data_IF_112210841309
#
_entry.id   IF_112210841309
#
_cell.length_a   1.000
_cell.length_b   1.000
_cell.length_c   1.000
_cell.angle_alpha   90.00
_cell.angle_beta   90.00
_cell.angle_gamma   90.00
#
_symmetry.space_group_name_H-M   'P 1'
#
loop_
_entity.id
_entity.type
_entity.pdbx_description
1 polymer ?
#
# COMPACT_ATOMS: atom_id res chain seq x y z
N UNK A 1 5.11 -17.23 -8.82
CA UNK A 1 4.23 -16.39 -8.29
C UNK A 1 3.91 -15.40 -9.47
N UNK A 2 2.82 -14.74 -8.77
CA UNK A 2 2.56 -13.50 -9.72
C UNK A 2 2.13 -12.41 -8.29
N UNK A 3 3.41 -11.51 -8.94
CA UNK A 3 2.97 -10.01 -7.74
C UNK A 3 3.36 -10.38 -6.51
N UNK A 4 4.73 -11.23 -6.36
CA UNK A 4 4.58 -11.49 -4.77
C UNK A 4 5.60 -10.51 -4.14
N UNK A 5 5.73 -9.21 -4.11
CA UNK A 5 5.95 -8.21 -3.44
C UNK A 5 5.42 -8.59 -1.67
N UNK A 6 4.10 -8.80 -1.71
CA UNK A 6 3.64 -8.56 -0.29
C UNK A 6 3.63 -10.28 0.05
N UNK A 7 3.63 -10.82 -0.74
CA UNK A 7 3.73 -12.59 -0.24
C UNK A 7 5.07 -13.03 0.19
N UNK A 8 5.73 -12.21 0.03
CA UNK A 8 7.00 -13.10 0.54
C UNK A 8 7.42 -12.32 2.03
N UNK A 9 6.81 -10.90 1.97
CA UNK A 9 6.52 -10.26 3.62
C UNK A 9 5.71 -11.07 4.41
N UNK A 10 4.45 -11.24 4.07
CA UNK A 10 3.47 -12.55 4.54
C UNK A 10 4.24 -13.44 5.01
N UNK A 11 4.71 -14.10 4.18
CA UNK A 11 5.31 -15.64 4.37
C UNK A 11 6.56 -15.24 5.54
N UNK A 12 7.19 -14.46 5.24
CA UNK A 12 8.41 -14.22 6.63
C UNK A 12 7.54 -13.84 8.22
N UNK A 13 6.26 -13.01 7.87
CA UNK A 13 5.87 -12.16 9.04
C UNK A 13 5.19 -13.83 10.07
N UNK A 14 4.32 -14.48 9.30
CA UNK A 14 3.14 -15.33 9.66
C UNK A 14 3.52 -16.34 9.90
N UNK A 15 4.44 -17.02 8.92
CA UNK A 15 5.12 -18.75 8.89
C UNK A 15 6.66 -18.83 8.98
N UNK A 16 7.08 -17.55 9.15
CA UNK A 16 8.71 -17.84 9.02
C UNK A 16 9.56 -18.88 7.88
N UNK A 17 8.32 -18.53 6.63
CA UNK A 17 9.11 -19.36 5.48
C UNK A 17 9.52 -18.33 4.62
N UNK A 18 10.69 -18.29 3.75
CA UNK A 18 11.51 -18.14 2.93
C UNK A 18 12.24 -18.78 1.63
N UNK A 19 11.27 -18.24 0.45
CA UNK A 19 11.70 -18.51 -0.97
C UNK A 19 12.82 -18.40 -1.68
N UNK A 20 13.17 -19.50 -2.18
CA UNK A 20 14.18 -19.69 -2.96
C UNK A 20 13.77 -20.21 -4.14
N UNK A 21 14.58 -19.65 -5.31
CA UNK A 21 14.59 -19.73 -6.69
C UNK A 21 12.81 -19.81 -7.08
N UNK A 22 12.43 -18.45 -7.11
CA UNK A 22 11.45 -17.86 -7.57
C UNK A 22 11.20 -17.76 -8.79
N UNK A 23 10.47 -17.90 -9.86
CA UNK A 23 9.68 -16.85 -11.20
C UNK A 23 8.60 -16.27 -10.80
N UNK A 24 8.67 -15.04 -10.82
CA UNK A 24 8.01 -14.09 -10.58
C UNK A 24 7.73 -12.60 -12.09
N UNK A 25 6.98 -13.09 -12.93
CA UNK A 25 7.09 -12.52 -14.41
C UNK A 25 6.45 -11.04 -13.91
N UNK A 26 5.40 -10.21 -12.63
CA UNK A 26 4.93 -9.34 -12.60
C UNK A 26 5.73 -8.44 -12.76
N UNK A 27 6.75 -7.94 -11.93
CA UNK A 27 7.34 -6.99 -12.46
C UNK A 27 7.91 -6.56 -13.44
N UNK A 28 8.43 -7.94 -14.70
CA UNK A 28 8.94 -8.11 -15.40
C UNK A 28 7.93 -7.34 -16.64
N UNK A 29 6.34 -7.71 -16.56
CA UNK A 29 5.83 -7.42 -17.76
C UNK A 29 5.18 -6.17 -16.99
N UNK A 30 5.25 -5.38 -16.21
CA UNK A 30 5.14 -3.97 -15.57
C UNK A 30 5.98 -2.81 -16.37
N UNK A 31 7.48 -3.36 -16.51
CA UNK A 31 7.98 -2.38 -17.26
C UNK A 31 8.68 -2.64 -18.51
N UNK A 32 8.24 -4.06 -18.73
CA UNK A 32 8.55 -3.78 -20.51
C UNK A 32 7.56 -3.60 -21.54
N UNK A 33 5.73 -3.66 -20.56
CA UNK A 33 4.80 -3.65 -21.95
C UNK A 33 3.79 -3.08 -21.17
N UNK A 34 4.06 -2.17 -20.15
CA UNK A 34 3.44 -1.04 -19.58
C UNK A 34 4.50 -0.13 -19.60
N UNK A 35 4.36 1.32 -20.42
CA UNK A 35 5.67 2.43 -20.42
C UNK A 35 5.33 2.55 -18.96
N UNK A 36 5.81 2.57 -18.11
CA UNK A 36 5.67 2.77 -16.40
C UNK A 36 6.81 3.82 -15.91
N UNK A 37 7.24 4.59 -16.57
CA UNK A 37 7.61 6.08 -16.12
C UNK A 37 6.52 6.71 -15.15
N UNK A 38 6.57 6.88 -14.00
CA UNK A 38 5.82 7.69 -12.90
C UNK A 38 4.31 7.37 -13.20
N UNK A 39 3.84 6.71 -11.79
CA UNK A 39 2.70 7.07 -10.81
C UNK A 39 2.30 5.85 -10.17
N UNK A 40 2.54 6.16 -9.34
CA UNK A 40 2.15 4.36 -7.66
C UNK A 40 1.08 4.79 -7.35
N UNK A 41 -0.18 5.33 -8.39
CA UNK A 41 -1.39 5.59 -8.09
C UNK A 41 -2.18 4.78 -9.25
N UNK A 42 -2.82 3.87 -8.60
CA UNK A 42 -3.36 2.73 -9.50
C UNK A 42 -3.11 2.96 -10.92
N UNK A 43 -2.32 1.97 -11.64
CA UNK A 43 -1.82 1.27 -12.77
C UNK A 43 -2.70 0.31 -12.52
N UNK A 44 -4.23 0.59 -12.14
CA UNK A 44 -5.53 -0.42 -12.22
C UNK A 44 -5.50 -1.18 -13.56
N UNK A 45 -5.34 -2.24 -13.72
CA UNK A 45 -5.60 -3.22 -14.26
C UNK A 45 -5.85 -2.89 -16.12
N UNK A 46 -7.07 -2.17 -16.00
CA UNK A 46 -7.27 -1.59 -16.99
C UNK A 46 -6.77 -1.21 -18.36
N UNK A 47 -5.16 -0.84 -18.09
CA UNK A 47 -4.43 0.17 -18.70
C UNK A 47 -3.38 -1.36 -19.57
N UNK A 48 -3.54 -2.28 -18.66
CA UNK A 48 -2.68 -3.24 -19.67
C UNK A 48 -3.03 -3.84 -20.94
N UNK A 49 -4.62 -3.80 -20.89
CA UNK A 49 -5.24 -4.26 -22.34
C UNK A 49 -5.21 -4.19 -23.35
N UNK A 50 -4.36 -2.71 -23.89
CA UNK A 50 -4.23 -2.54 -25.12
C UNK A 50 -2.93 -2.88 -26.43
N UNK A 51 -2.35 -3.61 -25.62
CA UNK A 51 -1.06 -3.85 -26.65
C UNK A 51 -0.27 -4.84 -26.58
N UNK A 52 -1.23 -6.07 -26.03
CA UNK A 52 -0.29 -7.54 -26.51
C UNK A 52 -1.42 -8.10 -26.80
N UNK A 53 -1.21 -8.20 -27.90
CA UNK A 53 -2.31 -8.54 -28.78
C UNK A 53 -2.44 -10.43 -29.51
N UNK A 54 -1.93 -10.83 -28.07
CA UNK A 54 -2.56 -12.67 -28.17
C UNK A 54 -2.45 -13.20 -26.62
N UNK A 55 -3.12 -12.33 -25.68
CA UNK A 55 -3.52 -13.10 -24.52
C UNK A 55 -4.07 -12.18 -23.55
N UNK A 56 -5.40 -11.47 -24.19
CA UNK A 56 -6.21 -10.71 -23.71
C UNK A 56 -7.22 -11.20 -22.43
N UNK A 57 -7.08 -13.00 -22.80
CA UNK A 57 -8.19 -13.25 -21.57
C UNK A 57 -7.46 -13.81 -20.61
N UNK A 58 -6.18 -13.45 -20.19
CA UNK A 58 -5.48 -14.11 -19.33
C UNK A 58 -5.67 -12.75 -17.57
N UNK A 59 -5.64 -11.45 -18.07
CA UNK A 59 -5.54 -10.19 -17.23
C UNK A 59 -7.21 -10.66 -16.81
N UNK A 60 -8.11 -10.47 -17.61
CA UNK A 60 -9.56 -10.41 -16.86
C UNK A 60 -10.29 -11.35 -15.86
N UNK A 61 -9.24 -12.56 -15.71
CA UNK A 61 -9.80 -13.60 -15.44
C UNK A 61 -9.30 -13.59 -13.66
N UNK A 62 -7.99 -12.87 -13.16
CA UNK A 62 -7.32 -12.75 -11.83
C UNK A 62 -7.93 -11.82 -10.82
N UNK A 63 -8.95 -10.80 -12.00
CA UNK A 63 -9.15 -9.71 -10.94
C UNK A 63 -10.63 -9.98 -10.36
N UNK A 64 -11.45 -11.24 -10.94
CA UNK A 64 -12.86 -11.05 -10.39
C UNK A 64 -12.89 -10.85 -8.54
N UNK A 65 -12.07 -11.39 -8.02
CA UNK A 65 -12.04 -11.84 -6.50
C UNK A 65 -10.82 -10.49 -5.78
N UNK A 66 -10.59 -9.67 -6.30
CA UNK A 66 -9.35 -8.47 -5.24
C UNK A 66 -10.04 -8.26 -4.00
N UNK A 67 -11.20 -7.82 -4.18
CA UNK A 67 -11.73 -7.48 -2.73
C UNK A 67 -12.95 -8.06 -1.91
N UNK A 68 -13.01 -8.82 -1.75
CA UNK A 68 -13.29 -10.31 -1.13
C UNK A 68 -12.72 -10.40 0.04
N UNK A 69 -13.34 -10.49 1.23
CA UNK A 69 -12.55 -10.67 2.15
C UNK A 69 -12.20 -12.31 2.27
N UNK A 70 -11.30 -12.26 2.42
CA UNK A 70 -10.47 -13.80 2.48
C UNK A 70 -11.38 -15.16 3.57
N UNK A 71 -11.59 -14.05 4.66
CA UNK A 71 -12.15 -15.05 5.80
C UNK A 71 -13.44 -15.97 5.25
N UNK A 72 -14.04 -15.34 4.37
CA UNK A 72 -15.55 -16.00 3.57
C UNK A 72 -15.21 -16.76 2.68
N UNK A 73 -13.43 -17.12 1.92
CA UNK A 73 -13.69 -17.66 0.64
C UNK A 73 -13.88 -18.87 0.31
N UNK A 74 -14.67 -19.56 -0.40
CA UNK A 74 -15.06 -21.38 -0.30
C UNK A 74 -13.36 -21.72 -0.85
N UNK A 75 -13.08 -22.63 -0.89
CA UNK A 75 -11.99 -23.56 -1.07
C UNK A 75 -11.33 -23.21 -2.44
N UNK A 76 -12.99 -23.61 -3.48
CA UNK A 76 -12.49 -23.63 -4.89
C UNK A 76 -12.04 -22.29 -5.81
N UNK A 77 -12.40 -20.75 -5.00
CA UNK A 77 -11.90 -19.79 -5.26
C UNK A 77 -10.06 -19.73 -5.66
N UNK A 78 -10.09 -20.44 -4.82
CA UNK A 78 -8.27 -20.62 -4.60
C UNK A 78 -7.62 -21.62 -5.56
N UNK A 79 -8.07 -22.80 -5.43
CA UNK A 79 -7.59 -23.45 -6.70
C UNK A 79 -7.13 -22.97 -7.77
N UNK A 80 -8.64 -21.88 -8.73
CA UNK A 80 -8.41 -21.19 -9.44
C UNK A 80 -7.71 -20.28 -9.88
N UNK A 81 -6.65 -19.53 -8.70
CA UNK A 81 -5.62 -18.37 -8.82
C UNK A 81 -4.34 -19.38 -9.07
N UNK A 82 -4.19 -20.65 -8.60
CA UNK A 82 -3.06 -21.20 -8.55
C UNK A 82 -2.95 -22.39 -9.86
N UNK A 83 -3.72 -23.00 -10.35
CA UNK A 83 -3.98 -23.59 -10.98
C UNK A 83 -3.43 -23.24 -12.53
N UNK A 84 -3.59 -22.22 -13.22
CA UNK A 84 -2.79 -21.94 -14.83
C UNK A 84 -1.37 -21.65 -14.38
N UNK A 85 -0.90 -21.26 -13.12
CA UNK A 85 0.53 -20.12 -12.79
C UNK A 85 1.38 -21.48 -13.43
N UNK A 86 1.36 -22.47 -13.19
CA UNK A 86 2.59 -23.44 -14.52
C UNK A 86 2.78 -23.75 -15.75
N UNK A 87 0.64 -23.37 -16.48
CA UNK A 87 0.92 -23.28 -17.34
C UNK A 87 1.16 -21.79 -18.41
N UNK A 88 0.94 -20.67 -17.13
CA UNK A 88 1.85 -19.00 -17.36
C UNK A 88 3.23 -19.56 -17.44
N UNK A 89 3.92 -20.18 -16.89
CA UNK A 89 5.52 -20.47 -16.62
C UNK A 89 6.13 -20.87 -17.70
N UNK A 90 5.17 -22.06 -18.28
CA UNK A 90 5.61 -22.49 -19.68
C UNK A 90 6.05 -21.70 -20.81
N UNK A 91 4.47 -20.87 -20.61
CA UNK A 91 4.10 -20.20 -22.06
C UNK A 91 5.28 -18.91 -21.91
N UNK A 92 5.68 -17.85 -20.59
CA UNK A 92 6.07 -16.61 -20.59
C UNK A 92 7.85 -17.22 -20.80
N UNK A 93 7.87 -18.33 -20.38
CA UNK A 93 9.52 -18.85 -20.57
C UNK A 93 10.17 -19.27 -21.67
N UNK A 94 9.14 -19.66 -23.03
CA UNK A 94 9.27 -19.75 -24.30
C UNK A 94 9.15 -18.12 -25.14
N UNK A 95 8.34 -17.46 -24.55
CA UNK A 95 7.96 -15.98 -25.18
C UNK A 95 9.25 -15.42 -24.84
N UNK A 96 9.82 -15.49 -23.77
CA UNK A 96 11.33 -15.13 -22.87
C UNK A 96 12.57 -15.37 -23.97
N UNK A 97 12.51 -16.52 -24.21
CA UNK A 97 13.52 -17.50 -24.82
C UNK A 97 13.25 -16.93 -26.56
N UNK A 98 12.34 -16.91 -26.65
CA UNK A 98 12.18 -16.59 -28.55
C UNK A 98 12.46 -14.46 -28.71
N UNK A 99 12.01 -13.82 -27.49
CA UNK A 99 12.59 -12.57 -28.16
C UNK A 99 13.72 -11.80 -28.01
N UNK A 100 14.76 -13.07 -28.02
CA UNK A 100 15.93 -12.43 -27.20
C UNK A 100 17.26 -12.28 -28.23
N UNK A 101 17.96 -11.27 -28.25
CA UNK A 101 19.52 -11.67 -28.78
C UNK A 101 19.96 -12.65 -28.98
N UNK A 102 20.36 -13.08 -30.66
CA UNK A 102 21.24 -14.66 -30.87
C UNK A 102 22.32 -14.46 -30.09
N UNK A 103 22.82 -13.27 -29.49
CA UNK A 103 24.08 -13.38 -28.62
C UNK A 103 23.98 -13.68 -27.25
N UNK A 104 23.10 -13.40 -26.90
CA UNK A 104 22.85 -14.11 -25.18
C UNK A 104 21.14 -14.39 -24.91
N UNK A 105 20.72 -15.33 -25.88
CA UNK A 105 19.46 -15.26 -25.26
C UNK A 105 18.63 -15.94 -24.43
N UNK A 106 19.31 -16.07 -22.85
CA UNK A 106 19.13 -15.90 -21.86
C UNK A 106 18.58 -14.98 -20.92
N UNK A 107 19.30 -13.29 -21.82
CA UNK A 107 19.48 -12.17 -21.16
C UNK A 107 18.10 -11.51 -20.00
N UNK A 108 16.62 -12.03 -20.82
CA UNK A 108 15.60 -11.41 -20.30
C UNK A 108 15.16 -12.36 -19.04
N UNK A 109 15.52 -14.18 -19.31
CA UNK A 109 15.36 -14.78 -18.34
C UNK A 109 15.91 -14.69 -17.40
N UNK A 110 17.14 -14.69 -17.43
CA UNK A 110 18.00 -14.37 -15.99
C UNK A 110 17.53 -12.88 -15.60
N UNK A 111 17.02 -12.25 -16.36
CA UNK A 111 16.46 -10.48 -15.94
C UNK A 111 15.30 -10.96 -14.67
N UNK A 112 14.14 -11.87 -15.18
CA UNK A 112 13.18 -12.17 -14.31
C UNK A 112 13.67 -12.78 -12.68
N UNK A 113 14.71 -14.00 -13.26
CA UNK A 113 15.14 -14.68 -11.92
C UNK A 113 15.80 -13.62 -11.09
N UNK A 114 16.16 -12.52 -11.93
CA UNK A 114 17.55 -11.71 -10.64
C UNK A 114 16.64 -10.81 -9.90
N UNK A 115 15.13 -10.37 -10.36
CA UNK A 115 14.39 -9.17 -9.63
C UNK A 115 12.95 -10.36 -9.13
N UNK A 116 13.19 -11.29 -9.09
CA UNK A 116 12.36 -12.48 -8.57
C UNK A 116 13.48 -13.03 -7.17
N UNK A 117 14.33 -12.84 -7.06
CA UNK A 117 15.66 -13.31 -6.32
C UNK A 117 15.64 -12.05 -5.58
N UNK A 118 15.79 -11.00 -5.70
CA UNK A 118 15.96 -9.40 -5.20
C UNK A 118 14.82 -9.44 -4.15
N UNK A 119 13.41 -9.71 -4.80
CA UNK A 119 12.39 -10.26 -4.32
C UNK A 119 12.54 -10.77 -2.85
N UNK A 120 12.55 -12.38 -2.64
CA UNK A 120 12.96 -13.21 -1.98
C UNK A 120 13.81 -12.75 -0.87
N UNK A 121 15.01 -11.54 -1.68
CA UNK A 121 15.60 -11.05 -0.28
C UNK A 121 15.62 -9.98 0.35
N UNK A 122 14.04 -9.52 0.10
CA UNK A 122 13.53 -8.77 1.05
C UNK A 122 13.24 -9.34 2.22
N UNK A 123 13.34 -8.28 3.83
CA UNK A 123 13.32 -9.16 5.14
C UNK A 123 11.84 -8.51 5.60
N UNK A 124 11.25 -9.23 6.34
CA UNK A 124 9.79 -8.38 6.92
C UNK A 124 10.70 -7.69 7.78
N UNK A 125 10.38 -6.64 7.88
CA UNK A 125 10.63 -5.80 9.44
C UNK A 125 9.39 -5.01 9.63
N UNK A 126 9.07 -4.93 11.10
CA UNK A 126 8.05 -4.54 11.57
C UNK A 126 7.75 -3.48 11.53
N UNK A 127 6.41 -2.60 10.85
CA UNK A 127 6.48 -1.12 10.81
C UNK A 127 6.70 0.00 12.11
N UNK A 128 7.63 0.81 12.30
CA UNK A 128 8.20 1.15 13.72
C UNK A 128 7.57 2.78 13.33
N UNK A 129 6.34 3.21 14.01
CA UNK A 129 6.30 4.65 14.12
C UNK A 129 7.93 5.46 14.18
N UNK A 130 8.42 6.21 12.86
CA UNK A 130 9.15 7.37 13.63
C UNK A 130 8.47 9.10 13.58
N UNK A 131 9.31 9.34 14.32
CA UNK A 131 8.82 11.10 14.19
C UNK A 131 8.66 11.51 12.86
N UNK A 132 9.01 10.99 11.84
CA UNK A 132 8.76 11.41 10.76
C UNK A 132 7.49 11.06 9.53
N UNK A 133 6.92 9.68 10.36
CA UNK A 133 5.82 8.39 9.77
C UNK A 133 4.62 9.35 9.48
N UNK A 134 4.65 9.81 9.63
CA UNK A 134 3.00 11.50 9.48
C UNK A 134 2.99 11.44 7.71
N UNK A 135 4.63 11.80 7.40
CA UNK A 135 4.75 12.16 6.22
C UNK A 135 4.34 11.36 5.25
N UNK A 136 4.16 10.09 5.33
CA UNK A 136 3.70 9.13 4.42
C UNK A 136 2.33 9.12 4.35
N UNK A 137 1.33 9.46 5.10
CA UNK A 137 0.34 9.31 5.01
C UNK A 137 -0.45 9.66 3.64
N UNK A 138 -0.94 8.82 2.87
CA UNK A 138 -1.12 9.36 1.43
C UNK A 138 -2.53 10.59 1.46
N UNK A 139 -2.21 11.12 0.39
CA UNK A 139 -2.98 12.58 0.66
C UNK A 139 -2.41 13.36 1.36
N UNK A 140 -1.77 13.34 2.19
CA UNK A 140 -0.86 14.68 2.70
C UNK A 140 -0.58 16.22 2.13
N UNK A 141 0.57 15.07 0.58
CA UNK A 141 0.79 16.79 0.36
C UNK A 141 -0.47 17.64 -0.39
N UNK A 142 -1.29 16.95 -1.18
CA UNK A 142 -1.93 17.64 -1.58
C UNK A 142 -2.93 18.55 -0.79
N UNK A 143 -2.79 17.74 0.75
CA UNK A 143 -3.71 18.64 1.30
C UNK A 143 -3.49 20.46 2.06
N UNK A 144 -2.45 20.57 1.31
CA UNK A 144 -1.80 21.93 1.84
C UNK A 144 -2.22 22.41 3.25
N UNK A 145 -1.36 21.86 4.40
CA UNK A 145 -1.72 21.73 5.74
C UNK A 145 -0.95 22.65 6.42
N UNK A 146 -1.09 23.70 7.27
CA UNK A 146 -0.28 24.64 7.77
C UNK A 146 0.39 23.62 9.23
N UNK A 147 1.13 24.67 9.98
CA UNK A 147 1.60 24.23 10.92
C UNK A 147 1.12 23.56 11.85
N UNK A 148 0.17 23.68 12.52
CA UNK A 148 -0.25 23.49 13.51
C UNK A 148 -1.76 22.46 13.25
N UNK A 149 -2.32 22.44 11.80
CA UNK A 149 -2.89 21.09 10.94
C UNK A 149 -1.87 19.94 11.16
N UNK A 150 -0.83 20.55 10.64
CA UNK A 150 0.46 19.18 10.73
C UNK A 150 1.10 18.49 12.08
N UNK A 151 0.69 19.10 12.82
CA UNK A 151 1.07 19.26 14.23
C UNK A 151 0.26 18.21 14.94
N UNK A 152 -1.56 18.29 14.61
CA UNK A 152 -2.53 17.74 14.77
C UNK A 152 -2.24 16.06 14.17
N UNK A 153 -2.02 15.86 12.56
CA UNK A 153 -1.70 14.99 11.92
C UNK A 153 -0.75 14.15 12.59
N UNK A 154 0.37 14.42 13.03
CA UNK A 154 1.39 13.85 13.89
C UNK A 154 0.87 13.19 15.15
N UNK A 155 0.24 14.25 15.63
CA UNK A 155 -0.20 13.72 17.00
C UNK A 155 -1.64 12.84 17.22
N UNK A 156 -2.23 12.91 15.90
CA UNK A 156 -3.52 11.67 15.29
C UNK A 156 -2.79 10.29 14.87
N UNK A 157 -1.16 10.04 14.14
CA UNK A 157 -0.86 9.30 13.40
C UNK A 157 -0.20 8.40 15.23
N UNK A 158 0.50 9.02 15.94
CA UNK A 158 0.59 8.19 17.09
C UNK A 158 -0.10 7.83 17.84
N UNK A 159 -1.30 8.28 18.46
CA UNK A 159 -2.55 8.20 19.13
C UNK A 159 -3.12 6.92 18.33
N UNK A 160 -3.63 6.96 17.06
CA UNK A 160 -3.90 5.76 15.96
C UNK A 160 -2.69 4.82 15.86
N UNK A 161 -1.47 4.86 16.02
CA UNK A 161 -0.46 3.60 15.88
C UNK A 161 -0.73 2.90 17.19
N UNK A 162 -0.98 3.48 18.57
CA UNK A 162 -0.89 2.83 19.78
C UNK A 162 -2.02 2.04 20.05
N UNK A 163 -3.05 2.37 19.32
CA UNK A 163 -4.04 2.31 19.59
C UNK A 163 -4.57 1.09 18.51
N UNK A 164 -4.08 0.68 17.41
CA UNK A 164 -3.61 -0.06 16.18
C UNK A 164 -3.03 -0.93 17.39
N UNK A 165 -2.00 -1.26 17.21
CA UNK A 165 -1.39 -1.99 17.82
C UNK A 165 -1.57 -2.68 19.14
N UNK A 166 -2.60 -2.35 19.74
CA UNK A 166 -3.02 -2.41 21.53
C UNK A 166 -4.18 -3.30 21.10
N UNK A 167 -4.81 -3.08 19.91
CA UNK A 167 -5.78 -3.72 19.47
C UNK A 167 -5.68 -5.23 18.14
N UNK A 168 -4.32 -5.20 18.11
CA UNK A 168 -4.40 -5.55 16.90
C UNK A 168 -5.58 -5.68 15.51
N UNK A 169 -5.46 -4.32 15.37
CA UNK A 169 -5.96 -3.66 14.19
C UNK A 169 -5.61 -2.83 13.57
N UNK A 170 -5.74 -2.67 11.69
CA UNK A 170 -5.45 -2.07 11.09
C UNK A 170 -5.36 -0.57 11.60
N UNK A 171 -4.53 0.61 10.86
CA UNK A 171 -4.53 2.11 11.24
C UNK A 171 -5.67 2.84 10.57
N UNK A 172 -5.78 2.30 9.82
CA UNK A 172 -7.30 2.61 8.36
C UNK A 172 -8.35 1.92 8.85
N UNK A 173 -8.88 0.97 9.62
CA UNK A 173 -10.13 0.36 10.62
C UNK A 173 -10.10 1.76 11.95
N UNK A 174 -8.92 1.86 12.68
CA UNK A 174 -9.21 2.63 13.98
C UNK A 174 -9.26 4.42 13.16
N UNK A 175 -8.85 4.87 12.09
CA UNK A 175 -9.01 6.03 11.43
C UNK A 175 -8.50 6.24 10.73
N UNK A 176 -9.23 6.38 9.29
CA UNK A 176 -8.89 6.34 7.85
C UNK A 176 -8.17 7.63 7.88
N UNK A 177 -7.18 7.74 7.02
CA UNK A 177 -6.43 8.64 6.36
C UNK A 177 -7.39 10.24 6.38
N UNK A 178 -8.12 9.63 5.27
CA UNK A 178 -9.29 10.80 4.65
C UNK A 178 -9.65 11.59 5.86
N UNK A 179 -9.93 10.52 6.81
CA UNK A 179 -10.92 11.23 8.07
C UNK A 179 -10.20 11.98 8.66
N UNK A 180 -8.81 11.67 8.98
CA UNK A 180 -7.86 11.80 9.94
C UNK A 180 -7.01 13.50 9.35
N UNK A 181 -6.83 13.52 7.85
CA UNK A 181 -6.55 14.99 7.45
C UNK A 181 -7.88 15.97 7.95
N UNK A 182 -9.42 15.41 7.57
CA UNK A 182 -10.67 16.39 7.84
C UNK A 182 -10.37 16.82 9.16
N UNK A 183 -10.08 16.21 10.23
CA UNK A 183 -9.90 16.91 11.40
C UNK A 183 -8.82 17.47 11.83
N UNK A 184 -7.72 17.29 10.55
CA UNK A 184 -6.95 17.84 11.08
C UNK A 184 -6.93 19.66 10.20
N UNK A 185 -7.99 19.50 8.81
CA UNK A 185 -8.34 20.81 8.25
C UNK A 185 -9.16 21.57 9.38
N UNK A 186 -10.33 20.81 10.03
CA UNK A 186 -11.64 21.19 10.99
C UNK A 186 -10.85 21.78 12.34
N UNK A 187 -9.84 21.55 12.63
CA UNK A 187 -9.56 21.44 13.96
C UNK A 187 -10.87 21.36 15.14
N UNK A 188 -11.35 19.85 15.27
CA UNK A 188 -12.26 20.23 16.44
C UNK A 188 -12.18 20.16 17.99
N UNK A 189 -12.08 21.58 18.66
CA UNK A 189 -12.08 21.90 20.06
C UNK A 189 -12.91 21.27 20.76
N UNK A 190 -13.66 20.36 20.58
CA UNK A 190 -15.12 19.83 21.23
C UNK A 190 -15.36 18.71 20.75
N UNK A 191 -16.10 17.58 21.80
CA UNK A 191 -16.38 16.25 21.11
C UNK A 191 -17.55 16.27 20.54
N UNK A 192 -18.53 17.41 20.32
CA UNK A 192 -19.30 17.22 19.71
C UNK A 192 -19.21 17.50 18.25
N UNK A 193 -18.32 18.88 18.16
CA UNK A 193 -17.50 19.16 16.71
C UNK A 193 -16.91 17.89 16.22
N UNK A 194 -16.19 16.76 16.74
CA UNK A 194 -15.20 15.80 16.63
C UNK A 194 -16.50 14.82 15.96
N UNK A 195 -17.19 14.09 16.98
CA UNK A 195 -18.27 13.40 16.85
C UNK A 195 -19.40 13.77 15.14
N UNK A 196 -19.54 15.08 14.73
CA UNK A 196 -19.93 15.54 13.42
C UNK A 196 -18.93 15.10 12.21
N UNK A 197 -17.66 14.82 12.19
CA UNK A 197 -17.16 14.37 11.36
C UNK A 197 -16.66 12.97 11.10
N UNK A 198 -16.55 12.25 12.61
CA UNK A 198 -16.66 10.75 12.49
C UNK A 198 -18.14 10.68 11.86
N UNK A 199 -18.30 10.45 10.63
CA UNK A 199 -19.42 9.83 9.63
C UNK A 199 -19.74 8.42 10.23
N UNK A 200 -19.06 7.61 10.98
CA UNK A 200 -19.69 6.39 11.85
C UNK A 200 -20.05 6.62 13.04
N UNK A 201 -20.90 5.79 13.81
CA UNK A 201 -21.23 5.82 15.09
C UNK A 201 -19.95 4.17 15.49
N UNK A 202 -18.98 4.26 15.23
CA UNK A 202 -18.11 3.33 15.50
C UNK A 202 -17.77 3.18 17.22
N UNK A 203 -18.87 2.77 17.77
CA UNK A 203 -18.54 2.81 19.62
C UNK A 203 -17.25 2.61 19.69
N UNK A 204 -15.94 2.26 18.59
CA UNK A 204 -14.80 2.08 19.20
C UNK A 204 -14.61 3.90 19.30
N UNK A 205 -14.90 5.03 18.39
CA UNK A 205 -14.56 5.95 18.30
C UNK A 205 -15.41 7.21 19.08
N UNK A 206 -16.66 6.66 19.56
CA UNK A 206 -17.15 7.34 21.48
C UNK A 206 -16.51 7.19 21.60
N UNK A 207 -15.78 6.18 22.82
CA UNK A 207 -15.09 6.09 23.62
C UNK A 207 -13.79 6.74 23.95
N UNK A 208 -13.34 7.09 22.83
CA UNK A 208 -12.00 7.57 22.75
C UNK A 208 -11.83 9.46 22.21
N UNK A 209 -13.16 10.28 21.95
CA UNK A 209 -13.40 11.31 21.85
C UNK A 209 -12.98 12.49 22.43
N UNK A 210 -13.18 12.43 24.02
CA UNK A 210 -12.03 12.94 24.68
C UNK A 210 -10.85 13.04 24.37
N UNK A 211 -10.33 11.57 24.46
CA UNK A 211 -8.75 11.83 24.11
C UNK A 211 -8.11 12.38 23.09
N UNK A 212 -8.96 12.02 21.98
CA UNK A 212 -8.56 13.01 20.40
C UNK A 212 -9.01 14.21 20.64
N UNK A 213 -10.24 14.92 21.25
CA UNK A 213 -9.64 16.28 21.37
C UNK A 213 -8.52 16.78 22.59
N UNK A 214 -7.99 16.56 23.53
CA UNK A 214 -7.34 16.81 24.13
C UNK A 214 -5.75 16.31 22.95
N UNK A 215 -5.76 15.57 22.76
CA UNK A 215 -4.43 15.30 21.43
C UNK A 215 -4.82 16.72 20.33
N UNK A 216 -5.89 16.96 20.19
CA UNK A 216 -5.92 18.08 18.74
C UNK A 216 -5.52 19.39 19.92
N UNK A 217 -6.01 19.77 21.00
CA UNK A 217 -5.90 20.81 21.95
C UNK A 217 -4.35 21.10 22.14
N UNK A 218 -3.85 20.38 22.67
CA UNK A 218 -2.14 19.75 22.67
C UNK A 218 -1.28 19.98 21.61
N UNK A 219 -1.22 19.49 20.10
CA UNK A 219 -1.23 19.28 19.24
C UNK A 219 -0.85 20.75 18.33
N UNK A 220 -1.89 21.63 18.60
CA UNK A 220 -2.71 23.27 18.59
C UNK A 220 -1.31 24.02 18.60
N UNK A 221 -0.57 23.72 20.10
CA UNK A 221 -0.50 24.72 21.21
C UNK A 221 1.47 23.83 20.08
N UNK A 222 1.76 23.02 20.44
CA UNK A 222 3.05 22.59 19.38
C UNK A 222 3.50 23.18 17.68
N UNK A 223 2.86 23.83 17.13
CA UNK A 223 2.51 23.82 15.79
C UNK A 223 3.69 24.56 15.12
N UNK A 224 3.80 25.52 16.00
CA UNK A 224 5.46 26.09 16.14
C UNK A 224 6.37 25.19 15.15
N UNK A 225 6.80 24.03 15.71
CA UNK A 225 7.46 23.01 15.56
C UNK A 225 7.52 22.54 14.14
N UNK A 226 6.36 22.55 13.99
CA UNK A 226 6.10 22.11 12.40
C UNK A 226 5.74 23.36 10.70
N UNK A 227 6.07 24.06 11.24
CA UNK A 227 5.98 25.53 10.27
C UNK A 227 7.24 25.17 9.13
N UNK A 228 8.46 24.72 9.76
CA UNK A 228 9.23 24.15 9.13
C UNK A 228 8.96 23.19 8.08
N UNK A 229 8.53 22.36 8.58
CA UNK A 229 8.14 20.71 8.21
C UNK A 229 6.94 21.18 6.64
N UNK A 230 5.79 21.83 7.09
CA UNK A 230 4.63 22.24 6.49
C UNK A 230 5.41 23.47 4.92
N UNK A 231 6.00 23.97 5.36
CA UNK A 231 6.92 25.18 4.18
C UNK A 231 7.27 23.99 3.09
N UNK A 232 8.38 22.93 3.52
CA UNK A 232 9.07 22.40 2.78
C UNK A 232 8.21 21.06 2.03
N UNK A 233 6.92 20.53 2.50
CA UNK A 233 5.89 20.03 1.73
C UNK A 233 5.12 20.56 1.05
N UNK A 234 5.02 21.90 1.14
CA UNK A 234 4.81 22.96 -0.42
C UNK A 234 5.67 22.86 -1.42
N UNK A 235 6.79 22.67 -1.14
CA UNK A 235 8.09 23.83 -1.71
C UNK A 235 8.86 22.24 -2.83
N UNK A 236 8.37 20.89 -2.25
CA UNK A 236 8.83 19.62 -2.86
C UNK A 236 7.59 19.11 -3.89
N UNK A 237 6.42 19.84 -3.82
CA UNK A 237 5.38 19.63 -4.78
C UNK A 237 5.90 20.77 -6.26
N UNK A 238 6.75 21.91 -5.86
CA UNK A 238 7.11 22.00 -7.38
C UNK A 238 8.53 21.98 -8.20
#
# INVERSE_FOLDING_TARGET
MHGADRDIIWLQRDFGIYVCNMFDPGQYLLKHFCDVAANKEYVSFAHMTQHITCNLHFVLFINRYQNVDRQLRLLTDMLEKTHYLLYIYDLMKKELLSSTDPNCPEAFLVEVYQRSYDLCMQLYQKEILTKNSYLNIYGLYDADLNGQQLAIVAGLCEWRDVIAHSKDESTSYILSNKVLIEIAKKMPVTTRKLQHLLKSRDPYNERNLGSIVGIIKHSMQNGASFKAAAKKIVEDDY
#
